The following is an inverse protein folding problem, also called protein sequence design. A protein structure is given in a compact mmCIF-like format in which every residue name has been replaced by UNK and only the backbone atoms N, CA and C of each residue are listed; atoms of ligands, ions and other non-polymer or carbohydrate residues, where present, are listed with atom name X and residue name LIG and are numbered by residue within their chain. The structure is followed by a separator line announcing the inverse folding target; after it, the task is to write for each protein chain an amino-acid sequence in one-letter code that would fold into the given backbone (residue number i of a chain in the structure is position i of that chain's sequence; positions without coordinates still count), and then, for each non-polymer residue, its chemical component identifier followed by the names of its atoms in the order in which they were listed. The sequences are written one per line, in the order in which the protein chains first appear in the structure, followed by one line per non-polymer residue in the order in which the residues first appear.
data_IF_127962361424
#
_entry.id   IF_127962361424
#
_cell.length_a   1.000
_cell.length_b   1.000
_cell.length_c   1.000
_cell.angle_alpha   90.00
_cell.angle_beta   90.00
_cell.angle_gamma   90.00
#
_symmetry.space_group_name_H-M   'P 1'
#
loop_
_entity.id
_entity.type
_entity.pdbx_description
1 polymer ?
#
# COMPACT_ATOMS: atom_id res chain seq x y z
N UNK A 1 48.37 -22.27 -8.44
CA UNK A 1 47.16 -22.36 -9.05
C UNK A 1 46.22 -21.99 -8.40
N UNK A 2 45.82 -20.78 -8.71
CA UNK A 2 45.18 -19.98 -7.92
C UNK A 2 43.62 -20.14 -7.32
N UNK A 3 43.16 -19.14 -6.82
CA UNK A 3 41.75 -19.24 -5.41
C UNK A 3 40.68 -18.38 -6.59
N UNK A 4 39.62 -18.96 -6.32
CA UNK A 4 38.06 -18.07 -6.25
C UNK A 4 37.27 -18.46 -7.56
N UNK A 5 36.19 -19.21 -7.29
CA UNK A 5 35.04 -18.73 -7.97
C UNK A 5 33.96 -18.78 -6.59
N UNK A 6 33.62 -17.16 -6.34
CA UNK A 6 32.58 -17.25 -5.74
C UNK A 6 31.45 -16.60 -6.60
N UNK A 7 30.25 -16.56 -6.37
CA UNK A 7 29.00 -15.92 -6.87
C UNK A 7 28.07 -16.49 -7.69
N UNK A 8 27.24 -17.20 -7.81
CA UNK A 8 25.47 -16.62 -8.35
C UNK A 8 24.81 -17.02 -7.31
N UNK A 9 23.85 -17.06 -7.12
CA UNK A 9 22.10 -17.08 -6.95
C UNK A 9 21.55 -18.45 -6.21
N UNK A 10 21.24 -18.14 -5.28
CA UNK A 10 19.64 -18.03 -5.10
C UNK A 10 18.72 -17.22 -4.41
N UNK A 11 18.01 -16.64 -4.15
CA UNK A 11 17.00 -15.49 -3.31
C UNK A 11 16.96 -16.00 -1.91
N UNK A 12 17.11 -15.61 -1.06
CA UNK A 12 16.53 -16.08 0.10
C UNK A 12 14.91 -16.37 0.44
N UNK A 13 14.59 -17.84 -0.05
CA UNK A 13 13.16 -17.90 0.56
C UNK A 13 12.67 -16.80 1.64
N UNK A 14 11.60 -15.81 0.98
CA UNK A 14 10.70 -15.09 1.93
C UNK A 14 9.78 -15.92 2.29
N UNK A 15 10.21 -15.67 3.64
CA UNK A 15 9.10 -16.71 4.73
C UNK A 15 8.03 -16.11 4.33
N UNK A 16 6.93 -17.45 3.46
CA UNK A 16 5.70 -17.22 3.25
C UNK A 16 5.10 -17.35 4.50
N UNK A 17 4.66 -16.43 5.53
CA UNK A 17 3.82 -16.77 6.81
C UNK A 17 2.71 -17.83 6.08
N UNK A 18 2.69 -18.67 7.13
CA UNK A 18 1.98 -19.92 6.91
C UNK A 18 0.17 -19.41 7.51
N UNK A 19 0.42 -18.43 8.07
CA UNK A 19 -1.26 -17.48 8.38
C UNK A 19 -1.88 -17.06 7.50
N UNK A 20 -3.37 -17.94 6.86
CA UNK A 20 -3.58 -17.33 5.97
C UNK A 20 -4.67 -15.63 6.46
N UNK A 21 -4.53 -15.42 7.33
CA UNK A 21 -5.08 -14.09 7.68
C UNK A 21 -3.91 -12.86 6.98
N UNK A 22 -2.68 -13.41 6.82
CA UNK A 22 -1.75 -12.32 6.28
C UNK A 22 -1.92 -12.11 4.41
N UNK A 23 -2.88 -12.73 4.30
CA UNK A 23 -3.19 -12.91 2.81
C UNK A 23 -4.27 -12.34 2.12
N UNK A 24 -5.39 -12.20 3.31
CA UNK A 24 -6.80 -11.70 3.32
C UNK A 24 -7.19 -10.29 2.11
N UNK A 25 -6.27 -9.75 2.61
CA UNK A 25 -5.94 -8.33 1.48
C UNK A 25 -5.33 -8.58 -0.33
N UNK A 26 -5.06 -9.54 -0.17
CA UNK A 26 -3.97 -9.90 -1.51
C UNK A 26 -5.29 -9.69 -2.73
N UNK A 27 -5.01 -9.35 -3.75
CA UNK A 27 -5.55 -9.08 -4.82
C UNK A 27 -5.13 -9.92 -6.13
N UNK A 28 -5.77 -11.13 -6.51
CA UNK A 28 -5.62 -11.59 -8.18
C UNK A 28 -4.30 -10.57 -8.96
N UNK A 29 -4.74 -9.62 -9.38
CA UNK A 29 -4.07 -8.37 -9.70
C UNK A 29 -3.95 -7.33 -9.46
N UNK A 30 -2.28 -6.64 -9.37
CA UNK A 30 -2.79 -5.06 -8.57
C UNK A 30 -3.22 -4.42 -9.46
N UNK A 31 -4.11 -3.48 -9.14
CA UNK A 31 -4.50 -2.48 -9.93
C UNK A 31 -3.60 -1.56 -10.45
N UNK A 32 -3.49 -1.29 -11.98
CA UNK A 32 -3.01 -0.05 -12.70
C UNK A 32 -3.29 1.25 -12.44
N UNK A 33 -3.44 1.30 -10.93
CA UNK A 33 -3.77 2.79 -10.16
C UNK A 33 -2.96 2.72 -8.92
N UNK A 34 -2.41 4.58 -9.10
CA UNK A 34 -1.17 5.03 -8.00
C UNK A 34 -2.51 4.78 -6.91
N UNK A 35 -1.73 4.70 -5.75
CA UNK A 35 -2.55 4.68 -4.90
C UNK A 35 -2.76 6.14 -4.13
N UNK A 36 -2.31 6.78 -4.53
CA UNK A 36 -2.61 8.60 -4.25
C UNK A 36 -3.82 8.76 -5.58
N UNK A 37 -3.80 8.53 -6.70
CA UNK A 37 -5.20 8.76 -7.42
C UNK A 37 -6.29 7.39 -6.50
N UNK A 38 -5.90 6.34 -6.40
CA UNK A 38 -6.84 5.31 -5.69
C UNK A 38 -7.70 6.24 -4.60
N UNK A 39 -6.94 6.96 -3.40
CA UNK A 39 -6.92 7.70 -2.46
C UNK A 39 -8.10 8.86 -2.69
N UNK A 40 -7.53 9.71 -3.41
CA UNK A 40 -8.61 10.85 -4.31
C UNK A 40 -9.79 10.66 -4.90
N UNK A 41 -9.40 9.31 -5.36
CA UNK A 41 -10.86 8.60 -5.97
C UNK A 41 -11.95 8.10 -4.75
N UNK A 42 -11.31 7.68 -3.48
CA UNK A 42 -12.34 7.68 -2.47
C UNK A 42 -12.66 8.60 -1.70
N UNK A 43 -12.11 9.68 -1.80
CA UNK A 43 -12.00 10.87 -1.25
C UNK A 43 -13.18 11.46 -1.81
N UNK A 44 -13.29 11.49 -3.27
CA UNK A 44 -14.06 12.66 -4.13
C UNK A 44 -15.68 12.11 -3.86
N UNK A 45 -15.72 10.22 -4.42
CA UNK A 45 -17.26 9.95 -3.91
C UNK A 45 -17.32 9.34 -2.95
N UNK A 46 -16.73 9.34 -1.78
CA UNK A 46 -17.22 8.59 -0.58
C UNK A 46 -17.70 10.12 0.81
N UNK A 47 -16.84 11.23 0.46
CA UNK A 47 -16.69 12.92 1.13
C UNK A 47 -16.48 12.14 2.62
N UNK A 48 -15.89 11.19 3.20
CA UNK A 48 -15.61 10.90 4.31
C UNK A 48 -14.76 12.39 4.49
N UNK A 49 -15.01 11.92 6.13
CA UNK A 49 -14.61 13.08 7.06
C UNK A 49 -12.86 12.97 7.45
N UNK A 50 -12.12 14.04 7.44
CA UNK A 50 -10.88 14.04 8.11
C UNK A 50 -10.54 13.12 9.00
N UNK A 51 -11.97 12.65 9.97
CA UNK A 51 -11.03 12.13 11.10
C UNK A 51 -11.29 10.83 10.98
N UNK A 52 -12.58 10.39 9.73
CA UNK A 52 -12.03 9.39 9.26
C UNK A 52 -11.06 8.74 8.50
N UNK A 53 -10.16 9.25 8.13
CA UNK A 53 -8.83 8.72 7.50
C UNK A 53 -7.53 8.70 8.72
N UNK A 54 -7.65 9.23 9.63
CA UNK A 54 -6.66 9.72 10.77
C UNK A 54 -7.19 8.33 11.66
N UNK A 55 -8.51 7.89 11.97
CA UNK A 55 -9.14 6.54 12.53
C UNK A 55 -8.15 5.31 11.51
N UNK A 56 -8.59 5.39 10.40
CA UNK A 56 -8.12 4.36 9.47
C UNK A 56 -7.19 4.06 9.36
N UNK A 57 -6.08 4.95 9.10
CA UNK A 57 -4.60 5.11 9.58
C UNK A 57 -4.07 4.77 10.79
N UNK A 58 -4.49 5.02 12.13
CA UNK A 58 -4.91 4.08 13.54
C UNK A 58 -4.89 2.41 13.40
N UNK A 59 -5.84 2.33 12.45
CA UNK A 59 -6.67 0.74 12.22
C UNK A 59 -5.12 0.14 11.29
N UNK A 60 -4.61 0.58 10.71
CA UNK A 60 -3.99 0.11 9.93
C UNK A 60 -2.38 -0.42 10.80
N UNK A 61 -1.86 0.68 11.54
CA UNK A 61 -1.34 0.56 12.39
C UNK A 61 -1.18 -0.78 13.53
N UNK A 62 -2.28 -0.50 13.96
CA UNK A 62 -2.57 -1.67 15.17
C UNK A 62 -2.97 -2.87 14.37
N UNK A 63 -2.85 -2.94 13.12
CA UNK A 63 -3.24 -4.14 12.37
C UNK A 63 -1.51 -4.82 12.26
N UNK A 64 -0.89 -3.88 12.01
CA UNK A 64 0.50 -4.06 12.03
C UNK A 64 1.53 -4.22 12.81
N UNK A 65 0.89 -4.16 14.19
CA UNK A 65 1.39 -4.63 15.27
C UNK A 65 1.16 -5.49 15.74
N UNK A 66 -0.29 -5.87 15.46
CA UNK A 66 -1.14 -7.12 16.09
C UNK A 66 -0.57 -8.41 15.26
N UNK A 67 -0.16 -8.21 14.10
CA UNK A 67 0.56 -9.30 13.12
C UNK A 67 1.80 -8.81 12.38
N UNK A 68 2.96 -9.20 13.12
CA UNK A 68 3.59 -8.43 12.67
C UNK A 68 4.61 -9.45 11.57
N UNK A 69 3.86 -10.71 11.08
CA UNK A 69 3.94 -10.92 9.66
C UNK A 69 3.56 -10.23 8.39
N UNK A 70 2.48 -9.74 8.65
CA UNK A 70 1.48 -8.84 7.73
C UNK A 70 2.70 -7.33 7.21
N UNK A 71 2.97 -8.20 5.54
CA UNK A 71 3.68 -6.66 5.01
C UNK A 71 2.72 -6.16 4.23
N UNK A 72 2.26 -5.12 4.20
CA UNK A 72 1.89 -4.27 3.27
C UNK A 72 2.69 -4.07 1.67
N UNK A 73 1.56 -4.92 0.44
CA UNK A 73 2.40 -4.86 -0.84
C UNK A 73 1.39 -4.03 -1.82
N UNK A 74 2.28 -3.96 -3.00
CA UNK A 74 1.24 -3.44 -4.02
C UNK A 74 0.14 -4.03 -4.20
N UNK A 75 -0.12 -5.43 -4.15
CA UNK A 75 -1.53 -6.44 -4.59
C UNK A 75 -2.34 -6.64 -3.28
N UNK A 76 -1.97 -5.78 -1.90
CA UNK A 76 -2.92 -5.88 -0.95
C UNK A 76 -3.66 -4.39 -0.61
N UNK A 77 -2.48 -3.13 -0.87
CA UNK A 77 -2.84 -1.92 -0.31
C UNK A 77 -4.10 -1.45 -0.77
N UNK A 78 -4.21 -1.70 -2.07
CA UNK A 78 -5.78 -0.71 -2.43
C UNK A 78 -6.55 -1.86 -1.47
N UNK A 79 -6.87 -2.77 -1.67
CA UNK A 79 -7.83 -3.78 -0.63
C UNK A 79 -7.91 -3.27 1.09
N UNK A 80 -6.99 -3.32 0.77
CA UNK A 80 -6.31 -2.82 2.83
C UNK A 80 -7.25 -1.13 2.90
N UNK A 81 -7.12 -0.66 2.23
CA UNK A 81 -7.01 1.06 1.88
C UNK A 81 -8.35 1.19 2.04
N UNK A 82 -9.22 0.48 0.91
CA UNK A 82 -10.73 0.61 0.74
C UNK A 82 -11.40 0.00 1.86
N UNK A 83 -10.55 -1.29 2.85
CA UNK A 83 -11.53 -1.78 4.07
C UNK A 83 -11.40 -0.85 5.34
N UNK A 84 -10.11 -0.56 5.57
CA UNK A 84 -10.41 0.36 6.70
C UNK A 84 -10.79 1.37 6.36
N UNK A 85 -10.75 2.07 5.62
CA UNK A 85 -11.43 3.58 5.35
C UNK A 85 -13.19 3.24 5.51
N UNK A 86 -13.47 2.06 4.86
CA UNK A 86 -14.84 1.96 5.20
C UNK A 86 -15.29 1.62 6.58
N UNK A 87 -14.71 0.97 6.75
CA UNK A 87 -15.03 0.24 8.30
C UNK A 87 -15.15 1.55 9.76
N UNK A 88 -14.00 2.49 8.95
CA UNK A 88 -13.46 3.83 9.80
C UNK A 88 -14.86 4.79 9.72
N UNK A 89 -15.30 4.96 8.43
CA UNK A 89 -16.04 5.64 8.27
C UNK A 89 -17.79 5.33 9.07
N UNK A 90 -18.12 3.72 9.12
CA UNK A 90 -19.10 3.31 9.39
C UNK A 90 -19.33 3.44 11.10
N UNK A 91 -17.86 3.49 11.77
CA UNK A 91 -17.49 3.52 13.52
C UNK A 91 -17.65 5.19 13.73
N UNK A 92 -16.99 6.32 13.00
CA UNK A 92 -17.25 7.46 13.61
C UNK A 92 -18.44 8.32 12.65
N UNK A 93 -18.86 7.91 11.57
CA UNK A 93 -19.99 9.04 10.90
C UNK A 93 -21.19 8.74 11.31
N UNK A 94 -21.92 8.90 11.87
CA UNK A 94 -23.48 8.84 12.19
C UNK A 94 -24.32 8.60 10.68
N UNK A 95 -23.81 9.31 9.72
CA UNK A 95 -24.24 8.83 8.16
C UNK A 95 -23.40 7.82 7.71
N UNK A 96 -23.05 6.87 7.13
CA UNK A 96 -22.57 6.29 5.87
C UNK A 96 -22.95 5.63 5.23
N UNK A 97 -22.07 5.44 4.00
CA UNK A 97 -22.66 4.80 3.07
C UNK A 97 -22.65 2.80 2.83
N UNK A 98 -23.90 2.59 2.29
CA UNK A 98 -23.41 0.58 2.33
C UNK A 98 -22.35 0.09 1.81
N UNK A 99 -21.94 -1.19 2.06
CA UNK A 99 -20.65 -1.92 1.50
C UNK A 99 -20.87 -1.89 -0.03
N UNK A 100 -21.87 -1.85 -0.39
CA UNK A 100 -22.32 -1.82 -1.86
C UNK A 100 -21.54 -0.62 -2.62
N UNK A 101 -21.36 0.44 -2.21
CA UNK A 101 -21.31 1.63 -2.47
C UNK A 101 -19.55 1.94 -2.78
N UNK A 102 -19.25 1.04 -1.69
CA UNK A 102 -17.68 1.53 -1.28
C UNK A 102 -17.03 0.02 -1.95
N UNK A 103 -17.75 -0.47 -2.31
CA UNK A 103 -17.55 -1.76 -3.30
C UNK A 103 -17.27 -1.47 -4.70
N UNK A 104 -18.24 -0.69 -4.86
CA UNK A 104 -18.33 0.23 -6.34
C UNK A 104 -17.12 1.01 -6.76
N UNK A 105 -17.07 1.88 -5.56
CA UNK A 105 -15.57 3.15 -5.39
C UNK A 105 -14.15 2.00 -5.40
N UNK A 106 -13.93 1.32 -4.73
CA UNK A 106 -13.23 0.09 -4.46
C UNK A 106 -12.45 -0.58 -5.73
N UNK A 107 -13.51 -0.93 -6.97
CA UNK A 107 -13.83 -1.68 -7.64
C UNK A 107 -13.37 -3.06 -7.57
N UNK A 108 -14.70 -3.31 -6.03
CA UNK A 108 -14.82 -4.75 -5.91
C UNK A 108 -16.11 -5.28 -5.99
N UNK A 109 -16.60 -6.20 -6.05
CA UNK A 109 -18.07 -6.80 -5.85
C UNK A 109 -18.28 -6.96 -4.70
N UNK A 110 -20.02 -6.28 -4.58
CA UNK A 110 -20.34 -6.61 -2.49
C UNK A 110 -19.69 -7.48 -2.18
N UNK A 111 -20.15 -9.03 -2.38
CA UNK A 111 -19.55 -9.83 -1.97
C UNK A 111 -18.14 -9.52 -1.16
N UNK A 112 -17.17 -9.55 -2.39
CA UNK A 112 -15.49 -9.40 -1.81
C UNK A 112 -15.58 -8.48 -0.82
N UNK A 113 -16.23 -7.27 -0.69
CA UNK A 113 -16.50 -6.11 0.26
C UNK A 113 -17.10 -6.58 1.82
N UNK A 114 -17.56 -7.12 1.52
CA UNK A 114 -18.81 -7.18 2.77
C UNK A 114 -17.60 -8.45 3.16
N UNK A 115 -17.09 -9.77 2.73
CA UNK A 115 -15.82 -10.60 3.36
C UNK A 115 -14.82 -10.08 3.67
N UNK A 116 -13.95 -8.83 2.76
CA UNK A 116 -12.86 -8.05 3.60
C UNK A 116 -13.44 -7.15 4.42
N UNK A 117 -14.57 -6.90 5.03
CA UNK A 117 -14.79 -6.03 6.51
C UNK A 117 -14.98 -6.61 7.63
N UNK A 118 -15.29 -8.25 7.18
CA UNK A 118 -15.80 -9.26 7.95
C UNK A 118 -14.39 -9.60 8.67
N UNK A 119 -13.36 -10.19 7.87
CA UNK A 119 -12.04 -10.49 8.34
C UNK A 119 -11.54 -9.59 8.91
N UNK A 120 -11.75 -8.27 8.46
CA UNK A 120 -10.92 -7.40 8.94
C UNK A 120 -11.29 -6.97 10.52
N UNK A 121 -12.42 -7.09 10.87
CA UNK A 121 -13.27 -6.64 11.77
C UNK A 121 -12.80 -7.93 12.82
N UNK A 122 -12.80 -8.99 12.52
CA UNK A 122 -12.19 -10.64 13.31
C UNK A 122 -10.72 -10.22 13.66
N UNK A 123 -10.17 -9.92 12.36
CA UNK A 123 -8.49 -9.48 12.49
C UNK A 123 -8.07 -8.37 13.53
N UNK A 124 -8.91 -7.55 13.89
CA UNK A 124 -9.25 -6.49 15.11
C UNK A 124 -9.75 -7.27 16.29
N UNK A 125 -10.58 -7.93 16.19
CA UNK A 125 -10.88 -8.59 17.51
C UNK A 125 -12.05 -7.42 17.87
N UNK A 126 -12.93 -6.77 17.06
CA UNK A 126 -13.92 -6.34 16.80
C UNK A 126 -13.20 -4.60 18.08
N UNK A 127 -12.09 -4.35 18.19
CA UNK A 127 -11.60 -3.06 18.99
C UNK A 127 -11.28 -2.08 18.52
N UNK A 128 -12.55 -1.55 17.97
CA UNK A 128 -12.63 -0.13 16.69
C UNK A 128 -12.09 1.12 17.49
N UNK A 129 -12.82 1.07 19.21
CA UNK A 129 -12.76 2.26 19.66
C UNK A 129 -11.17 2.91 19.58
N UNK A 130 -11.11 4.24 19.10
CA UNK A 130 -9.89 5.00 19.34
C UNK A 130 -10.25 6.01 20.46
N UNK A 131 -9.05 6.16 21.87
CA UNK A 131 -9.36 7.09 22.65
C UNK A 131 -8.88 8.43 21.90
N UNK A 132 -9.43 9.74 22.61
CA UNK A 132 -9.40 11.21 22.01
C UNK A 132 -8.19 10.89 22.08
N UNK A 133 -7.48 10.99 22.98
CA UNK A 133 -5.84 11.03 23.50
C UNK A 133 -4.70 10.72 22.08
N UNK A 134 -5.58 9.22 21.94
CA UNK A 134 -5.15 8.43 21.00
C UNK A 134 -5.23 9.34 19.62
N UNK A 135 -6.47 9.33 18.96
CA UNK A 135 -6.63 10.18 17.83
C UNK A 135 -6.09 11.78 17.84
N UNK A 136 -5.86 12.93 18.81
CA UNK A 136 -5.29 13.56 18.59
C UNK A 136 -3.67 13.43 18.58
N UNK A 137 -3.08 12.48 19.16
CA UNK A 137 -1.56 12.35 18.54
C UNK A 137 -1.01 11.29 17.37
N UNK A 138 -2.03 11.27 17.01
CA UNK A 138 -2.26 11.04 15.43
C UNK A 138 -2.45 11.93 14.60
N UNK A 139 -3.66 12.93 15.22
CA UNK A 139 -3.23 14.45 14.54
C UNK A 139 -1.78 14.91 14.41
N UNK A 140 -1.39 15.10 15.49
CA UNK A 140 -0.19 16.38 15.66
C UNK A 140 0.74 14.88 14.86
N UNK A 141 1.08 13.92 14.85
CA UNK A 141 2.24 13.21 13.81
C UNK A 141 1.80 13.26 12.43
N UNK A 142 0.34 13.13 12.07
CA UNK A 142 0.40 13.27 10.65
C UNK A 142 1.05 15.38 10.12
N UNK A 143 0.18 15.78 10.98
CA UNK A 143 0.33 17.18 10.40
C UNK A 143 1.96 17.84 10.69
N UNK A 144 2.79 17.00 11.23
CA UNK A 144 4.30 17.17 11.57
C UNK A 144 5.12 16.52 10.41
N UNK A 145 4.59 15.33 9.97
CA UNK A 145 4.96 14.81 8.59
C UNK A 145 4.69 15.86 7.59
N UNK A 146 3.62 16.33 7.12
CA UNK A 146 3.28 17.29 6.18
C UNK A 146 3.67 18.32 6.28
N UNK A 147 3.67 19.02 7.51
CA UNK A 147 4.17 20.27 7.85
C UNK A 147 6.02 20.59 6.87
N UNK A 148 6.76 19.39 7.10
CA UNK A 148 7.84 19.25 7.05
C UNK A 148 8.36 19.40 5.29
N UNK A 149 7.41 19.99 4.56
CA UNK A 149 7.53 19.62 3.15
C UNK A 149 7.40 18.39 2.58
N UNK A 150 7.09 17.20 3.39
CA UNK A 150 7.21 15.65 3.04
C UNK A 150 6.29 15.65 2.31
N UNK A 151 5.64 15.62 1.21
CA UNK A 151 4.85 15.01 0.28
C UNK A 151 5.09 13.30 0.77
N UNK A 152 4.18 12.72 1.31
CA UNK A 152 3.79 11.23 1.47
C UNK A 152 4.75 10.72 0.55
N UNK A 153 5.95 10.00 1.18
CA UNK A 153 7.00 8.74 1.46
C UNK A 153 6.76 7.84 -0.08
N UNK A 154 5.35 8.10 -0.48
CA UNK A 154 5.31 7.60 -2.23
C UNK A 154 5.85 7.90 -3.18
N UNK A 155 6.65 9.47 -2.42
CA UNK A 155 7.63 9.97 -3.97
C UNK A 155 8.96 9.71 -3.44
N UNK A 156 9.42 9.67 -2.55
CA UNK A 156 10.79 8.83 -2.38
C UNK A 156 10.87 7.52 -3.09
N UNK A 157 9.76 6.16 -2.85
CA UNK A 157 9.81 5.17 -3.36
C UNK A 157 9.47 5.12 -5.37
N UNK A 158 8.89 6.45 -5.61
CA UNK A 158 8.80 7.05 -6.68
C UNK A 158 10.17 7.51 -7.46
N UNK A 159 10.92 8.43 -6.77
CA UNK A 159 11.62 8.90 -7.25
C UNK A 159 13.01 8.23 -7.73
N UNK A 160 13.02 7.06 -6.76
CA UNK A 160 14.17 6.20 -6.20
C UNK A 160 14.04 4.86 -7.62
N UNK A 161 12.44 4.51 -7.93
CA UNK A 161 12.28 4.20 -8.75
C UNK A 161 12.10 4.45 -10.19
N UNK A 162 12.14 6.07 -10.66
CA UNK A 162 12.21 6.79 -11.66
C UNK A 162 13.87 6.94 -11.76
N UNK A 163 15.02 7.05 -11.21
CA UNK A 163 16.15 7.37 -11.26
C UNK A 163 16.60 5.73 -11.71
N UNK A 164 16.11 4.97 -11.37
CA UNK A 164 16.69 3.31 -11.38
C UNK A 164 16.10 3.19 -13.65
N UNK A 165 15.07 3.52 -13.65
CA UNK A 165 14.68 3.23 -15.06
C UNK A 165 15.37 4.34 -15.55
N UNK A 166 15.62 5.38 -15.08
CA UNK A 166 16.38 6.89 -16.06
C UNK A 166 17.70 5.83 -15.86
N UNK A 167 18.52 5.34 -15.14
CA UNK A 167 19.93 4.65 -15.45
C UNK A 167 20.09 3.50 -16.13
N UNK A 168 18.79 2.80 -16.30
CA UNK A 168 18.84 1.53 -17.26
C UNK A 168 18.65 2.39 -18.25
N UNK A 169 17.54 2.92 -18.67
CA UNK A 169 16.85 3.72 -20.41
C UNK A 169 18.77 4.00 -20.91
N UNK A 170 19.89 4.63 -20.22
CA UNK A 170 21.14 5.71 -20.63
C UNK A 170 21.92 4.44 -20.88
N UNK A 171 21.92 3.21 -20.31
CA UNK A 171 22.82 2.01 -20.04
C UNK A 171 22.60 1.23 -21.00
N UNK A 172 21.34 1.21 -21.44
CA UNK A 172 20.69 0.18 -23.12
C UNK A 172 20.85 1.38 -24.04
N UNK A 173 20.76 2.90 -24.15
CA UNK A 173 20.99 3.40 -25.24
C UNK A 173 22.81 3.85 -25.60
N UNK A 174 23.44 3.65 -24.17
CA UNK A 174 25.31 3.63 -24.41
C UNK A 174 25.77 2.25 -24.74
N UNK A 175 24.92 1.02 -24.51
CA UNK A 175 25.53 -0.18 -25.03
C UNK A 175 24.99 -0.39 -26.61
N UNK A 176 24.15 0.35 -26.79
CA UNK A 176 23.54 0.25 -28.17
C UNK A 176 24.34 1.11 -29.26
N UNK A 177 24.89 1.97 -28.58
CA UNK A 177 26.34 2.83 -29.83
C UNK A 177 26.90 1.78 -29.79
N UNK A 178 27.95 1.83 -28.45
CA UNK A 178 29.30 0.59 -28.77
C UNK A 178 28.84 -0.48 -29.40
N UNK A 179 28.11 -1.06 -29.74
CA UNK A 179 27.89 -2.72 -30.01
C UNK A 179 27.80 -2.34 -31.23
N UNK A 180 27.42 -0.83 -32.24
CA UNK A 180 27.38 -0.64 -33.64
C UNK A 180 28.59 0.02 -34.45
N UNK A 181 29.59 0.45 -33.01
CA UNK A 181 30.91 1.00 -33.79
C UNK A 181 31.91 -0.45 -33.86
N UNK A 182 31.58 -1.51 -33.40
CA UNK A 182 32.41 -2.83 -33.32
C UNK A 182 31.70 -3.28 -34.65
N UNK A 183 30.83 -2.87 -35.73
CA UNK A 183 30.54 -3.95 -37.11
C UNK A 183 30.45 -3.01 -38.11
N UNK A 184 31.58 -1.84 -38.39
CA UNK A 184 32.07 -0.93 -39.51
C UNK A 184 33.51 -1.02 -39.76
N UNK A 185 34.29 -2.16 -39.09
CA UNK A 185 36.08 -1.95 -39.42
C UNK A 185 36.16 -3.59 -39.68
N UNK A 186 35.56 -4.21 -40.95
CA UNK A 186 35.91 -5.02 -41.65
C UNK A 186 36.15 -5.00 -43.46
#
# INVERSE_FOLDING_TARGET
MARNERITRNCRWAMVSKDPRTRVFDAYEAPDLTIQSFLERIFRYTKAGPSVYVVAYVYIDRLCQNYPEFRITLSNVHRLLITTIMVASKYVEDMNYRNSYFARVGGLTTKEMNKLEMDFLFMMGFKMHVNVSVFESYCCHLEREVSIGGGYHIEKALRCAEEIKLRQSVEMRRSSYCGQIARITL
#
